data_IF_297268542020
#
_entry.id   IF_297268542020
#
_cell.length_a   1.000
_cell.length_b   1.000
_cell.length_c   1.000
_cell.angle_alpha   90.00
_cell.angle_beta   90.00
_cell.angle_gamma   90.00
#
_symmetry.space_group_name_H-M   'P 1'
#
loop_
_entity.id
_entity.type
_entity.pdbx_description
1 polymer ?
#
# COMPACT_ATOMS: atom_id res chain seq x y z
N UNK A 1 -18.25 -11.10 -14.03
CA UNK A 1 -17.18 -11.19 -14.77
C UNK A 1 -17.94 -12.39 -15.83
N UNK A 2 -18.06 -12.35 -17.39
CA UNK A 2 -18.71 -13.02 -18.18
C UNK A 2 -17.91 -13.78 -18.37
N UNK A 3 -17.74 -15.27 -18.61
CA UNK A 3 -16.50 -15.91 -19.76
C UNK A 3 -17.18 -15.41 -21.19
N UNK A 4 -15.89 -15.69 -22.22
CA UNK A 4 -15.80 -15.61 -23.33
C UNK A 4 -15.42 -16.76 -24.26
N UNK A 5 -15.33 -16.60 -25.18
CA UNK A 5 -14.64 -18.06 -26.20
C UNK A 5 -12.99 -18.03 -25.31
N UNK A 6 -13.06 -19.08 -25.39
CA UNK A 6 -11.25 -19.12 -25.23
C UNK A 6 -10.88 -19.32 -26.12
N UNK A 7 -9.69 -18.85 -26.05
CA UNK A 7 -8.45 -18.77 -27.49
C UNK A 7 -7.11 -19.80 -26.71
N UNK A 8 -7.23 -21.05 -26.79
CA UNK A 8 -6.34 -21.88 -26.26
C UNK A 8 -6.40 -22.04 -24.68
N UNK A 9 -5.53 -21.94 -23.32
CA UNK A 9 -5.56 -22.43 -22.17
C UNK A 9 -5.61 -20.89 -21.27
N UNK A 10 -6.10 -19.58 -22.14
CA UNK A 10 -6.31 -18.53 -21.48
C UNK A 10 -7.89 -18.54 -21.17
N UNK A 11 -8.58 -18.07 -19.99
CA UNK A 11 -9.52 -18.02 -20.04
C UNK A 11 -10.18 -16.45 -20.48
N UNK A 12 -10.57 -16.27 -21.76
CA UNK A 12 -10.82 -14.89 -21.99
C UNK A 12 -12.05 -14.12 -20.70
N UNK A 13 -12.39 -12.79 -20.53
CA UNK A 13 -13.59 -12.65 -19.29
C UNK A 13 -13.77 -11.48 -20.14
N UNK A 14 -15.44 -10.86 -20.46
CA UNK A 14 -15.98 -9.64 -20.39
C UNK A 14 -15.80 -8.92 -19.03
N UNK A 15 -15.39 -7.68 -18.50
CA UNK A 15 -16.46 -6.77 -17.49
C UNK A 15 -17.62 -6.21 -17.94
N UNK A 16 -18.80 -6.84 -17.34
CA UNK A 16 -19.74 -6.01 -17.17
C UNK A 16 -19.82 -5.05 -15.47
N UNK A 17 -20.67 -3.89 -15.69
CA UNK A 17 -20.76 -2.86 -14.53
C UNK A 17 -21.98 -3.95 -14.01
N UNK A 18 -21.71 -3.78 -12.75
CA UNK A 18 -22.19 -4.42 -11.43
C UNK A 18 -22.65 -3.45 -10.38
N UNK A 19 -24.03 -3.68 -9.79
CA UNK A 19 -24.57 -3.11 -8.87
C UNK A 19 -24.61 -3.87 -7.73
N UNK A 20 -24.65 -2.94 -6.47
CA UNK A 20 -24.99 -3.59 -5.16
C UNK A 20 -26.45 -4.75 -5.16
N UNK A 21 -26.93 -3.76 -5.74
CA UNK A 21 -28.60 -4.51 -5.64
C UNK A 21 -28.14 -5.96 -6.61
N UNK A 22 -27.19 -6.84 -7.46
CA UNK A 22 -26.95 -7.43 -7.60
C UNK A 22 -26.48 -8.38 -6.85
N UNK A 23 -26.41 -7.71 -5.74
CA UNK A 23 -26.20 -9.30 -4.25
C UNK A 23 -27.05 -9.23 -3.16
N UNK A 24 -28.26 -8.16 -3.58
CA UNK A 24 -29.33 -8.48 -2.88
C UNK A 24 -30.13 -9.86 -2.72
N UNK A 25 -30.72 -10.62 -3.56
CA UNK A 25 -30.91 -12.02 -3.66
C UNK A 25 -30.85 -13.10 -2.97
N UNK A 26 -29.03 -13.07 -2.22
CA UNK A 26 -29.07 -14.02 -1.15
C UNK A 26 -30.00 -13.97 0.06
N UNK A 27 -30.14 -12.85 0.28
CA UNK A 27 -31.10 -12.55 1.46
C UNK A 27 -32.39 -13.34 1.68
N UNK A 28 -33.13 -13.13 0.79
CA UNK A 28 -34.22 -13.42 0.17
C UNK A 28 -34.52 -14.96 0.20
N UNK A 29 -33.25 -15.24 -0.71
CA UNK A 29 -33.07 -16.95 -0.73
C UNK A 29 -33.28 -17.78 1.18
N UNK A 30 -32.56 -16.97 1.90
CA UNK A 30 -32.43 -17.78 3.41
C UNK A 30 -34.02 -17.09 3.78
N UNK A 31 -34.36 -16.14 3.78
CA UNK A 31 -35.83 -15.81 4.45
C UNK A 31 -37.25 -16.75 3.91
N UNK A 32 -36.90 -17.62 2.69
CA UNK A 32 -37.86 -18.64 2.32
C UNK A 32 -37.30 -20.51 2.40
N UNK A 33 -36.09 -20.27 2.93
CA UNK A 33 -35.80 -21.58 2.78
C UNK A 33 -36.50 -22.38 4.27
N UNK A 34 -36.44 -23.47 4.68
CA UNK A 34 -37.18 -23.77 5.91
C UNK A 34 -35.28 -24.05 6.45
N UNK A 35 -35.10 -24.44 8.03
CA UNK A 35 -33.94 -24.54 8.42
C UNK A 35 -33.96 -25.65 9.75
N UNK A 36 -33.04 -26.45 9.49
CA UNK A 36 -33.10 -27.41 10.82
C UNK A 36 -32.11 -26.48 12.22
N UNK A 37 -32.56 -27.23 13.44
CA UNK A 37 -31.70 -26.80 14.83
C UNK A 37 -30.16 -27.61 15.07
N UNK A 38 -30.22 -28.39 14.60
CA UNK A 38 -28.55 -29.51 14.50
C UNK A 38 -28.32 -29.96 13.52
N UNK A 39 -26.88 -30.37 13.26
CA UNK A 39 -26.37 -31.02 12.35
C UNK A 39 -26.51 -32.27 12.35
N UNK A 40 -27.50 -33.63 13.97
CA UNK A 40 -26.65 -34.90 14.32
C UNK A 40 -27.15 -35.60 12.94
N UNK A 41 -28.46 -35.74 12.04
CA UNK A 41 -28.89 -36.13 10.89
C UNK A 41 -27.86 -35.73 9.57
N UNK A 42 -27.60 -35.06 9.90
CA UNK A 42 -26.30 -34.77 8.37
C UNK A 42 -25.02 -35.43 8.26
N UNK A 43 -25.25 -36.27 7.48
CA UNK A 43 -24.27 -37.22 7.11
C UNK A 43 -22.96 -36.52 5.70
N UNK A 44 -21.46 -36.69 5.93
CA UNK A 44 -21.12 -36.66 4.95
C UNK A 44 -20.71 -37.25 3.84
N UNK A 45 -21.83 -37.99 3.45
CA UNK A 45 -21.66 -39.41 2.42
C UNK A 45 -20.99 -38.85 0.71
N UNK A 46 -20.83 -37.30 0.56
CA UNK A 46 -20.25 -36.93 -0.60
C UNK A 46 -20.97 -36.57 -1.65
N UNK A 47 -22.34 -36.96 -1.16
CA UNK A 47 -24.10 -37.30 -2.21
C UNK A 47 -24.50 -36.06 -1.39
N UNK A 48 -24.25 -35.07 -1.34
CA UNK A 48 -25.16 -33.51 -0.49
C UNK A 48 -25.98 -32.97 -2.16
N UNK A 49 -24.90 -33.02 -3.00
CA UNK A 49 -24.85 -32.13 -4.01
C UNK A 49 -25.30 -33.41 -5.50
N UNK A 50 -26.46 -33.02 -5.60
CA UNK A 50 -26.95 -33.76 -7.03
C UNK A 50 -26.57 -33.60 -8.31
N UNK A 51 -25.68 -32.29 -8.61
CA UNK A 51 -25.05 -31.65 -9.75
C UNK A 51 -23.39 -32.32 -9.80
N UNK A 52 -23.14 -32.60 -10.92
CA UNK A 52 -21.86 -33.04 -11.52
C UNK A 52 -20.87 -31.96 -11.45
N UNK A 53 -19.48 -32.44 -11.35
CA UNK A 53 -18.66 -31.27 -11.66
C UNK A 53 -19.19 -30.77 -12.72
N UNK A 54 -19.20 -31.57 -14.03
CA UNK A 54 -19.21 -31.21 -15.67
C UNK A 54 -20.82 -30.04 -15.76
N UNK A 55 -21.65 -30.75 -15.03
CA UNK A 55 -22.95 -29.91 -15.20
C UNK A 55 -23.06 -28.76 -14.56
N UNK A 56 -21.95 -28.65 -13.41
CA UNK A 56 -21.41 -27.23 -12.52
C UNK A 56 -21.01 -26.44 -13.48
N UNK A 57 -19.86 -26.49 -14.57
CA UNK A 57 -19.26 -26.08 -15.39
C UNK A 57 -20.17 -25.71 -16.44
N UNK A 58 -21.17 -26.49 -17.26
CA UNK A 58 -21.87 -26.22 -18.06
C UNK A 58 -22.67 -24.75 -17.57
N UNK A 59 -23.57 -24.95 -16.63
CA UNK A 59 -24.05 -23.91 -15.54
C UNK A 59 -23.42 -22.63 -15.56
N UNK A 60 -22.39 -22.58 -15.35
CA UNK A 60 -21.45 -21.14 -15.16
C UNK A 60 -20.96 -20.40 -16.48
N UNK A 61 -20.94 -21.28 -17.80
CA UNK A 61 -21.05 -21.23 -19.09
C UNK A 61 -22.67 -20.45 -19.96
N UNK A 62 -23.33 -21.27 -19.48
CA UNK A 62 -24.58 -21.06 -19.87
C UNK A 62 -25.73 -19.84 -19.23
N UNK A 63 -25.01 -19.87 -17.65
CA UNK A 63 -25.89 -18.95 -17.16
C UNK A 63 -24.75 -17.88 -16.74
N UNK A 64 -25.93 -16.27 -17.05
CA UNK A 64 -24.90 -15.16 -17.03
C UNK A 64 -24.66 -14.53 -15.21
N UNK A 65 -26.04 -15.18 -15.07
CA UNK A 65 -26.49 -14.66 -14.14
C UNK A 65 -25.84 -15.71 -12.57
N UNK A 66 -25.23 -14.78 -11.42
CA UNK A 66 -24.69 -15.99 -10.85
C UNK A 66 -25.93 -16.01 -9.77
N UNK A 67 -26.81 -15.47 -9.59
CA UNK A 67 -27.69 -15.78 -8.30
C UNK A 67 -28.65 -16.71 -9.24
N UNK A 68 -28.91 -17.32 -9.88
CA UNK A 68 -29.54 -18.30 -10.71
C UNK A 68 -28.81 -19.53 -10.41
N UNK A 69 -27.29 -19.67 -10.87
CA UNK A 69 -26.52 -20.63 -10.69
C UNK A 69 -26.64 -21.15 -8.87
N UNK A 70 -26.55 -20.18 -8.12
CA UNK A 70 -26.63 -20.27 -6.54
C UNK A 70 -28.13 -20.74 -6.18
N UNK A 71 -28.85 -20.48 -6.65
CA UNK A 71 -30.19 -20.79 -6.61
C UNK A 71 -30.31 -22.26 -7.17
N UNK A 72 -30.25 -22.89 -8.23
CA UNK A 72 -29.88 -24.22 -9.02
C UNK A 72 -29.12 -25.03 -7.89
N UNK A 73 -27.86 -24.35 -7.41
CA UNK A 73 -26.97 -25.08 -6.42
C UNK A 73 -27.64 -25.61 -4.80
N UNK A 74 -28.77 -25.13 -4.48
CA UNK A 74 -29.47 -24.85 -3.17
C UNK A 74 -30.61 -26.07 -3.78
N UNK A 75 -31.04 -25.64 -4.88
CA UNK A 75 -31.87 -26.59 -4.98
C UNK A 75 -31.63 -27.68 -5.27
N UNK A 76 -30.77 -28.47 -5.50
CA UNK A 76 -30.29 -29.84 -5.77
C UNK A 76 -29.26 -30.19 -4.75
N UNK A 77 -29.29 -29.60 -3.29
CA UNK A 77 -28.67 -30.17 -2.51
C UNK A 77 -29.56 -30.68 -1.28
N UNK A 78 -29.19 -32.14 -0.88
CA UNK A 78 -30.36 -32.52 -0.37
C UNK A 78 -30.19 -32.43 1.48
N UNK A 79 -28.80 -31.75 1.61
CA UNK A 79 -28.65 -31.59 3.16
C UNK A 79 -28.95 -30.16 3.55
N UNK A 80 -29.56 -29.06 2.19
CA UNK A 80 -29.22 -27.25 2.22
C UNK A 80 -30.57 -26.79 3.46
N UNK A 81 -31.56 -27.55 3.46
CA UNK A 81 -33.09 -27.27 4.30
C UNK A 81 -32.63 -27.60 5.85
N UNK A 82 -32.03 -28.71 5.80
CA UNK A 82 -31.80 -29.54 7.48
C UNK A 82 -30.50 -28.84 7.75
N UNK A 83 -30.14 -28.03 7.63
CA UNK A 83 -28.45 -26.80 8.01
C UNK A 83 -29.78 -26.09 8.90
N UNK A 84 -28.54 -25.62 9.90
CA UNK A 84 -28.85 -24.60 10.99
C UNK A 84 -29.06 -23.50 9.87
N UNK A 85 -29.75 -21.93 10.17
CA UNK A 85 -29.72 -20.70 9.92
C UNK A 85 -28.51 -20.25 9.30
N UNK A 86 -27.25 -20.40 10.22
CA UNK A 86 -25.90 -19.58 10.04
C UNK A 86 -25.26 -20.94 8.96
N UNK A 87 -25.33 -22.15 9.33
CA UNK A 87 -24.99 -23.23 8.78
C UNK A 87 -25.27 -22.61 6.66
N UNK A 88 -26.64 -22.24 6.38
CA UNK A 88 -27.23 -21.88 5.09
C UNK A 88 -26.70 -20.77 5.00
N UNK A 89 -26.24 -19.64 5.33
CA UNK A 89 -25.62 -18.19 5.62
C UNK A 89 -24.52 -18.37 4.83
N UNK A 90 -23.42 -19.60 5.95
CA UNK A 90 -22.57 -19.81 5.57
C UNK A 90 -21.65 -20.30 4.32
N UNK A 91 -22.96 -21.31 3.64
CA UNK A 91 -22.78 -21.93 2.65
C UNK A 91 -23.24 -21.15 1.41
N UNK A 92 -24.22 -20.23 1.63
CA UNK A 92 -24.62 -19.46 0.49
C UNK A 92 -23.40 -18.46 -0.14
N UNK A 93 -22.56 -17.74 1.36
CA UNK A 93 -21.78 -16.37 1.09
C UNK A 93 -20.29 -17.27 0.51
N UNK A 94 -20.35 -18.54 0.88
CA UNK A 94 -18.63 -19.63 -0.30
C UNK A 94 -19.37 -19.59 -1.45
N UNK A 95 -20.57 -20.23 -1.96
CA UNK A 95 -21.29 -19.71 -3.59
C UNK A 95 -20.83 -18.56 -3.69
N UNK A 96 -21.24 -17.33 -3.13
CA UNK A 96 -21.60 -16.09 -3.73
C UNK A 96 -19.97 -16.12 -4.22
N UNK A 97 -19.31 -16.12 -2.84
CA UNK A 97 -17.71 -15.75 -3.72
C UNK A 97 -16.97 -16.46 -4.34
N UNK A 98 -17.38 -17.47 -4.89
CA UNK A 98 -16.79 -18.75 -5.64
C UNK A 98 -17.83 -18.34 -7.53
N UNK A 99 -19.13 -18.18 -7.27
CA UNK A 99 -19.86 -17.81 -8.37
C UNK A 99 -20.31 -16.37 -8.84
N UNK A 100 -19.82 -15.54 -7.94
CA UNK A 100 -20.31 -13.57 -8.77
C UNK A 100 -18.66 -13.49 -7.50
N UNK A 101 -18.01 -13.44 -8.95
CA UNK A 101 -16.75 -12.95 -9.54
C UNK A 101 -16.70 -11.13 -9.97
N UNK A 102 -16.28 -10.56 -9.21
CA UNK A 102 -16.36 -8.97 -9.48
C UNK A 102 -14.85 -8.31 -8.99
N UNK A 103 -14.38 -7.23 -9.61
CA UNK A 103 -13.31 -6.50 -9.91
C UNK A 103 -14.06 -5.53 -9.07
N UNK A 104 -13.20 -4.62 -8.05
CA UNK A 104 -13.78 -3.40 -7.49
C UNK A 104 -12.79 -2.35 -8.15
N UNK A 105 -12.82 -1.56 -9.27
CA UNK A 105 -12.09 -0.42 -9.54
C UNK A 105 -12.00 0.79 -8.15
N UNK A 106 -10.57 1.60 -7.69
CA UNK A 106 -10.58 2.17 -6.49
C UNK A 106 -9.44 3.00 -6.95
N UNK A 107 -9.82 4.35 -6.45
CA UNK A 107 -8.72 5.20 -6.29
C UNK A 107 -7.53 5.10 -5.06
N UNK A 108 -6.34 5.49 -5.88
CA UNK A 108 -5.22 4.74 -5.02
C UNK A 108 -5.50 5.77 -3.84
N UNK A 109 -4.98 4.90 -2.39
CA UNK A 109 -5.06 6.02 -1.02
C UNK A 109 -3.81 5.05 -0.14
N UNK A 110 -3.34 6.02 0.52
CA UNK A 110 -1.79 4.84 1.60
C UNK A 110 -2.54 3.81 1.97
N UNK A 111 -3.59 4.25 2.40
CA UNK A 111 -4.69 2.58 3.33
C UNK A 111 -4.42 1.66 2.25
N UNK A 112 -5.02 2.10 0.72
CA UNK A 112 -4.86 0.33 0.34
C UNK A 112 -3.85 0.14 -0.51
N UNK A 113 -2.96 0.86 -0.72
CA UNK A 113 -1.78 0.74 -0.87
C UNK A 113 -0.84 0.14 0.10
N UNK A 114 -0.52 0.42 1.51
CA UNK A 114 -0.10 -0.11 2.59
C UNK A 114 -0.75 -2.02 2.60
N UNK A 115 -2.23 -1.87 2.56
CA UNK A 115 -2.73 -3.39 2.66
C UNK A 115 -2.37 -4.05 1.12
N UNK A 116 -2.10 -3.57 0.40
CA UNK A 116 -1.40 -4.00 -0.89
C UNK A 116 -0.12 -4.58 -0.75
N UNK A 117 0.97 -3.99 -0.05
CA UNK A 117 1.95 -4.26 -0.36
C UNK A 117 2.09 -5.28 0.78
N UNK A 118 1.72 -5.10 2.03
CA UNK A 118 1.58 -6.04 3.35
C UNK A 118 1.21 -7.34 2.54
N UNK A 119 -0.26 -7.38 1.89
CA UNK A 119 -0.55 -8.77 1.34
C UNK A 119 0.05 -9.14 0.33
N UNK A 120 1.30 -8.66 -0.49
CA UNK A 120 1.94 -9.16 -1.41
C UNK A 120 3.12 -9.68 -1.16
N UNK A 121 3.68 -8.70 -0.26
CA UNK A 121 5.07 -9.17 0.61
C UNK A 121 5.33 -8.10 1.97
N UNK A 122 5.04 -8.27 2.94
CA UNK A 122 5.41 -7.87 3.89
C UNK A 122 6.88 -7.02 4.22
N UNK A 123 7.77 -8.04 3.82
CA UNK A 123 9.21 -8.12 4.33
C UNK A 123 9.76 -7.04 3.30
N UNK A 124 8.92 -6.76 1.80
CA UNK A 124 9.42 -5.62 1.24
C UNK A 124 9.06 -4.27 1.61
N UNK A 125 8.31 -3.84 2.83
CA UNK A 125 7.54 -2.94 3.77
C UNK A 125 8.13 -3.31 5.06
N UNK A 126 9.20 -3.93 5.53
CA UNK A 126 9.61 -3.98 6.67
C UNK A 126 8.52 -4.55 8.03
N UNK A 127 7.45 -5.41 7.66
CA UNK A 127 6.31 -5.93 8.29
C UNK A 127 5.35 -4.51 8.85
N UNK A 128 5.57 -3.17 7.89
CA UNK A 128 4.84 -2.29 8.70
C UNK A 128 3.52 -2.00 8.21
N UNK A 129 2.53 -2.38 8.96
CA UNK A 129 0.87 -2.09 8.92
C UNK A 129 0.56 -1.06 8.86
N UNK A 130 -0.73 -0.84 8.31
CA UNK A 130 -1.46 0.30 8.63
C UNK A 130 -2.02 0.61 9.55
N UNK A 131 -1.50 -0.02 10.82
CA UNK A 131 -2.19 1.21 11.56
C UNK A 131 -0.82 1.27 12.46
N UNK A 132 0.05 0.44 12.24
CA UNK A 132 1.92 1.00 12.68
C UNK A 132 2.27 2.54 11.86
N UNK A 133 1.61 2.05 10.42
CA UNK A 133 1.95 3.16 9.57
C UNK A 133 1.01 4.45 9.74
N UNK A 134 0.01 4.34 10.49
CA UNK A 134 -1.10 5.68 11.43
C UNK A 134 -0.04 6.35 12.65
N UNK A 135 0.29 5.02 13.45
CA UNK A 135 1.35 5.96 14.40
C UNK A 135 2.61 6.44 14.04
N UNK A 136 3.32 5.86 12.93
CA UNK A 136 4.72 6.61 12.58
C UNK A 136 3.90 7.77 12.24
N UNK A 137 3.17 8.09 11.28
CA UNK A 137 2.52 9.37 10.66
C UNK A 137 2.21 10.30 11.92
N UNK A 138 0.94 10.01 12.78
CA UNK A 138 0.76 10.84 14.21
C UNK A 138 1.88 11.53 15.00
N UNK A 139 2.62 9.86 15.72
CA UNK A 139 3.41 10.33 16.19
C UNK A 139 4.73 11.11 15.60
N UNK A 140 5.04 11.39 14.43
CA UNK A 140 5.69 12.46 13.60
C UNK A 140 5.36 13.83 13.78
N UNK A 141 4.25 14.09 13.85
CA UNK A 141 3.89 15.52 13.83
C UNK A 141 3.45 15.88 12.69
N UNK A 142 3.44 15.22 11.21
CA UNK A 142 3.86 15.61 9.74
C UNK A 142 2.44 16.54 9.75
N UNK A 143 2.63 17.80 9.04
CA UNK A 143 1.38 18.61 8.88
C UNK A 143 2.31 19.58 7.33
N UNK A 144 1.30 20.52 7.30
CA UNK A 144 1.43 21.73 6.30
C UNK A 144 2.73 22.26 5.66
N UNK A 145 3.12 22.79 6.61
CA UNK A 145 4.17 23.69 6.50
C UNK A 145 6.02 23.58 7.21
N UNK A 146 5.55 22.32 8.03
CA UNK A 146 7.10 22.03 8.95
C UNK A 146 8.42 21.03 7.66
N UNK A 147 8.81 21.08 7.89
CA UNK A 147 10.25 20.63 7.17
C UNK A 147 10.33 18.86 8.00
N UNK A 148 10.61 17.55 6.75
CA UNK A 148 10.45 16.60 7.64
C UNK A 148 11.85 15.77 7.15
N UNK A 149 12.54 14.76 8.11
CA UNK A 149 13.69 14.08 7.90
C UNK A 149 12.69 12.73 7.96
N UNK A 150 13.14 11.89 6.79
CA UNK A 150 12.38 10.45 6.39
C UNK A 150 13.99 9.82 6.49
N UNK A 151 14.36 8.59 7.05
CA UNK A 151 15.45 7.88 6.46
C UNK A 151 14.09 6.71 6.41
N UNK A 152 14.40 5.78 5.23
CA UNK A 152 14.22 4.52 4.61
C UNK A 152 15.37 4.02 4.17
N UNK A 153 15.16 2.34 4.72
CA UNK A 153 16.18 1.75 3.90
C UNK A 153 15.20 0.22 3.24
N UNK A 154 14.22 0.71 2.64
CA UNK A 154 13.36 0.08 1.66
C UNK A 154 11.91 -0.52 2.10
N UNK A 155 10.75 0.45 1.64
CA UNK A 155 9.54 0.69 1.99
C UNK A 155 8.64 0.33 0.69
N UNK A 156 9.66 0.34 -0.42
CA UNK A 156 9.15 0.31 -2.03
C UNK A 156 8.14 2.23 -1.99
N UNK A 157 9.04 3.08 -1.57
CA UNK A 157 8.41 4.45 -1.23
C UNK A 157 7.01 4.99 -0.70
N UNK A 158 6.40 3.27 0.22
CA UNK A 158 5.42 3.41 0.94
C UNK A 158 5.45 4.77 1.58
N UNK A 159 6.66 5.18 2.86
CA UNK A 159 6.72 6.02 3.78
C UNK A 159 6.95 7.66 3.21
N UNK A 160 7.64 7.50 1.95
CA UNK A 160 7.55 9.23 1.89
C UNK A 160 6.33 9.12 0.47
N UNK A 161 5.38 8.43 0.62
CA UNK A 161 4.24 8.46 0.06
C UNK A 161 3.37 9.08 0.46
N UNK A 162 3.37 8.36 2.16
CA UNK A 162 2.83 8.76 2.90
C UNK A 162 2.48 9.83 3.45
N UNK A 163 4.08 10.40 3.93
CA UNK A 163 4.46 11.74 4.38
C UNK A 163 4.01 12.74 2.93
N UNK A 164 4.46 12.36 2.55
CA UNK A 164 4.01 14.00 0.91
C UNK A 164 2.39 14.01 1.08
N UNK A 165 2.00 12.94 1.36
CA UNK A 165 0.31 13.24 1.00
C UNK A 165 -0.40 13.50 2.31
N UNK A 166 0.49 13.25 3.31
CA UNK A 166 -0.23 13.92 4.52
C UNK A 166 0.65 15.43 5.06
N UNK A 167 1.48 15.55 4.24
CA UNK A 167 1.82 17.24 4.16
C UNK A 167 1.14 18.26 3.37
N UNK A 168 0.42 17.11 2.01
CA UNK A 168 -0.76 17.66 1.39
C UNK A 168 -0.43 18.71 0.15
N UNK A 169 -1.24 19.33 -0.82
CA UNK A 169 -1.27 19.64 -1.64
C UNK A 169 -1.64 21.15 -1.99
N UNK A 170 -0.43 21.92 -2.55
CA UNK A 170 -0.60 23.18 -2.04
C UNK A 170 -0.23 23.83 -0.43
N UNK A 171 0.76 23.17 -0.14
CA UNK A 171 1.38 23.47 1.22
C UNK A 171 2.88 24.18 0.82
N UNK A 172 3.20 24.29 1.92
CA UNK A 172 4.64 24.88 1.76
C UNK A 172 6.11 23.97 2.80
N UNK A 173 5.42 22.11 3.48
CA UNK A 173 5.89 21.45 4.25
C UNK A 173 6.94 20.58 3.09
N UNK A 174 8.31 20.51 3.41
CA UNK A 174 8.94 19.53 2.90
C UNK A 174 9.49 18.17 3.31
N UNK A 175 9.64 17.45 2.71
CA UNK A 175 10.06 15.81 3.14
C UNK A 175 11.79 15.94 2.33
N UNK A 176 12.55 15.90 3.26
CA UNK A 176 13.66 15.49 2.77
C UNK A 176 14.06 13.61 3.21
N UNK A 177 13.40 13.10 1.89
CA UNK A 177 13.71 11.19 2.06
C UNK A 177 15.55 10.86 1.57
N UNK A 178 15.83 10.30 2.72
CA UNK A 178 17.15 9.88 2.87
C UNK A 178 17.24 8.40 2.49
N UNK A 179 18.01 7.86 1.56
CA UNK A 179 17.98 6.64 1.42
C UNK A 179 19.79 5.77 1.31
N UNK A 180 19.63 4.46 1.46
CA UNK A 180 20.89 4.25 1.15
C UNK A 180 21.04 3.98 -0.41
N UNK A 181 20.35 3.50 -1.24
CA UNK A 181 20.19 2.77 -2.21
C UNK A 181 20.91 4.09 -3.38
N UNK A 182 21.75 3.29 -4.16
CA UNK A 182 22.02 4.88 -5.27
C UNK A 182 20.40 4.97 -6.14
N UNK A 183 19.16 4.55 -6.25
CA UNK A 183 18.38 5.29 -6.51
C UNK A 183 17.36 5.19 -5.36
N UNK A 184 16.58 5.81 -5.47
CA UNK A 184 15.55 5.91 -4.07
C UNK A 184 14.11 4.87 -4.72
N UNK A 185 13.63 4.51 -3.92
CA UNK A 185 12.09 3.28 -4.21
C UNK A 185 11.08 4.27 -4.24
N UNK A 186 10.59 4.08 -5.23
CA UNK A 186 8.94 5.30 -5.56
C UNK A 186 8.17 4.88 -6.12
N UNK A 187 7.90 2.76 -5.71
CA UNK A 187 6.56 2.33 -6.29
C UNK A 187 4.81 3.33 -6.15
N UNK A 188 4.96 3.58 -4.77
CA UNK A 188 3.89 4.12 -3.36
C UNK A 188 3.68 5.54 -4.25
N UNK A 189 4.61 6.46 -4.62
CA UNK A 189 4.73 7.34 -4.92
C UNK A 189 4.03 7.80 -6.56
N UNK A 190 4.64 6.92 -7.07
CA UNK A 190 4.22 6.12 -8.73
C UNK A 190 2.57 6.21 -8.52
N UNK A 191 2.61 4.98 -7.77
CA UNK A 191 0.84 4.96 -7.70
C UNK A 191 0.25 5.63 -7.38
N UNK A 192 0.35 6.61 -6.22
CA UNK A 192 -0.77 7.90 -5.97
C UNK A 192 -1.08 9.14 -7.27
N UNK A 193 -0.49 8.70 -8.03
CA UNK A 193 -0.65 10.28 -8.82
C UNK A 193 -0.79 11.21 -8.59
N UNK A 194 0.22 11.34 -7.47
CA UNK A 194 0.41 13.12 -7.11
C UNK A 194 0.78 14.11 -7.75
N UNK A 195 0.02 15.22 -7.36
CA UNK A 195 0.68 16.60 -8.36
C UNK A 195 2.10 16.93 -8.48
N UNK A 196 2.63 17.53 -9.21
CA UNK A 196 4.15 17.16 -9.67
C UNK A 196 5.21 18.80 -8.38
N UNK A 197 4.18 19.51 -7.66
CA UNK A 197 4.31 20.36 -6.79
C UNK A 197 5.04 19.83 -5.52
N UNK A 198 3.91 18.55 -5.32
CA UNK A 198 3.93 17.46 -4.21
C UNK A 198 5.46 16.96 -4.44
N UNK A 199 5.77 16.56 -5.74
CA UNK A 199 7.21 15.55 -5.93
C UNK A 199 8.25 16.27 -5.59
N UNK A 200 7.81 17.73 -6.10
CA UNK A 200 8.90 18.78 -5.57
C UNK A 200 9.69 18.80 -4.59
N UNK A 201 8.63 18.77 -3.66
CA UNK A 201 8.89 19.12 -2.36
C UNK A 201 9.05 17.51 -1.23
N UNK A 202 9.54 16.32 -2.41
CA UNK A 202 9.53 15.28 -1.82
C UNK A 202 11.16 15.16 -1.97
N UNK A 203 12.21 15.80 -1.78
CA UNK A 203 13.46 15.69 -1.70
C UNK A 203 14.44 14.42 -1.44
N UNK A 204 14.33 13.64 -3.01
CA UNK A 204 14.85 11.99 -2.22
C UNK A 204 16.62 12.10 -2.66
N UNK A 205 17.67 11.97 -1.42
CA UNK A 205 18.83 11.36 -1.63
C UNK A 205 19.27 10.69 -1.46
N UNK A 206 20.72 10.46 -1.93
CA UNK A 206 21.31 9.39 -1.03
C UNK A 206 22.01 9.84 0.34
N UNK A 207 22.09 8.89 1.22
CA UNK A 207 22.41 9.28 2.74
C UNK A 207 23.83 9.64 2.58
N UNK A 208 24.96 8.56 1.99
CA UNK A 208 26.39 9.20 2.23
C UNK A 208 26.72 10.13 1.07
N UNK A 209 25.82 10.40 0.38
CA UNK A 209 26.14 11.42 -0.70
C UNK A 209 25.54 12.60 -0.18
N UNK A 210 24.76 13.10 0.61
CA UNK A 210 24.53 13.99 0.90
C UNK A 210 25.34 14.46 2.62
N UNK A 211 25.25 13.70 3.59
CA UNK A 211 25.92 13.48 4.48
C UNK A 211 27.73 14.22 4.06
N UNK A 212 27.97 13.36 3.11
CA UNK A 212 29.60 14.14 2.34
C UNK A 212 29.48 15.38 1.87
N UNK A 213 28.37 16.11 1.24
CA UNK A 213 28.31 17.51 0.49
C UNK A 213 28.10 17.88 2.23
N UNK A 214 27.29 17.74 2.72
CA UNK A 214 27.25 18.83 4.11
C UNK A 214 28.03 19.05 4.79
N UNK A 215 29.20 17.94 4.81
CA UNK A 215 30.22 18.29 5.76
C UNK A 215 31.27 18.65 4.78
N UNK A 216 31.87 17.98 3.49
CA UNK A 216 32.57 18.90 3.06
C UNK A 216 32.03 20.50 2.45
N UNK A 217 31.15 20.84 2.32
CA UNK A 217 30.74 21.97 1.98
C UNK A 217 30.66 23.43 3.11
N UNK A 218 30.44 22.52 4.36
CA UNK A 218 31.00 23.25 5.29
C UNK A 218 32.60 23.73 5.85
N UNK A 219 33.19 22.66 5.22
CA UNK A 219 34.51 23.12 5.46
C UNK A 219 35.22 24.32 4.44
N UNK A 220 34.72 24.41 3.48
CA UNK A 220 34.90 24.81 2.03
C UNK A 220 34.38 26.41 2.39
N UNK A 221 33.08 26.24 3.49
CA UNK A 221 32.47 28.13 3.48
C UNK A 221 33.17 28.84 4.38
N UNK A 222 34.45 27.96 5.30
CA UNK A 222 35.13 28.91 6.39
C UNK A 222 36.66 28.89 5.19
N UNK A 223 36.58 28.06 4.24
CA UNK A 223 38.22 28.76 3.68
C UNK A 223 37.38 29.59 2.46
N UNK A 224 36.52 30.11 2.01
CA UNK A 224 35.88 30.98 0.47
C UNK A 224 35.89 32.15 1.38
N UNK A 225 36.20 32.84 1.67
CA UNK A 225 36.57 34.51 1.95
C UNK A 225 37.31 34.64 0.63
N UNK A 226 38.31 34.09 -0.15
CA UNK A 226 39.00 33.77 -1.44
C UNK A 226 38.35 33.11 -2.54
N UNK A 227 38.25 33.93 -3.61
CA UNK A 227 38.38 33.31 -4.59
C UNK A 227 37.07 32.52 -5.42
N UNK A 228 36.57 33.25 -6.32
CA UNK A 228 35.14 32.88 -7.29
C UNK A 228 35.71 32.35 -8.91
N UNK A 229 35.10 31.58 -9.32
CA UNK A 229 34.64 31.48 -10.37
C UNK A 229 35.47 30.38 -11.18
N UNK A 230 35.12 29.11 -11.69
CA UNK A 230 35.06 28.16 -12.98
C UNK A 230 33.37 28.19 -13.82
N UNK A 231 33.54 28.06 -14.83
CA UNK A 231 32.54 28.16 -15.61
C UNK A 231 31.91 26.55 -15.78
N UNK A 232 30.69 26.64 -15.84
CA UNK A 232 30.15 24.99 -15.86
C UNK A 232 30.26 23.73 -17.56
N UNK A 233 30.75 23.16 -17.32
CA UNK A 233 30.88 22.12 -18.43
C UNK A 233 28.88 21.91 -18.61
N UNK A 234 28.79 21.62 -19.55
CA UNK A 234 27.42 20.54 -20.04
C UNK A 234 26.97 19.14 -19.60
N UNK A 235 26.27 19.31 -18.55
CA UNK A 235 26.47 18.19 -17.94
C UNK A 235 24.96 17.20 -17.83
N UNK A 236 24.69 15.95 -17.67
CA UNK A 236 23.30 15.44 -18.15
C UNK A 236 22.81 15.95 -16.81
N UNK A 237 21.23 15.28 -17.31
CA UNK A 237 19.97 16.26 -16.95
C UNK A 237 20.02 15.85 -15.39
N UNK A 238 20.07 14.15 -15.33
CA UNK A 238 19.82 13.64 -13.72
C UNK A 238 20.74 14.02 -13.38
N UNK A 239 22.48 14.35 -13.68
CA UNK A 239 23.27 14.75 -12.55
C UNK A 239 22.97 16.07 -12.39
N UNK A 240 22.28 17.02 -13.03
CA UNK A 240 22.39 18.20 -13.08
C UNK A 240 21.01 18.34 -11.19
N UNK A 241 19.90 17.52 -11.85
CA UNK A 241 19.08 16.99 -10.77
C UNK A 241 19.17 16.16 -9.28
N UNK A 242 20.52 15.54 -9.10
CA UNK A 242 20.56 14.52 -7.76
C UNK A 242 21.79 16.07 -7.80
N UNK A 243 22.27 16.77 -8.01
CA UNK A 243 23.24 17.74 -7.03
C UNK A 243 22.64 18.96 -6.68
N UNK A 244 21.68 19.04 -7.60
CA UNK A 244 20.28 20.12 -6.66
C UNK A 244 19.57 19.48 -5.90
N UNK A 245 19.21 18.40 -5.97
CA UNK A 245 18.28 17.82 -4.58
C UNK A 245 19.10 17.94 -3.43
N UNK A 246 20.62 17.37 -3.85
CA UNK A 246 21.39 17.20 -2.43
C UNK A 246 21.60 18.68 -1.84
N UNK A 247 21.85 19.98 -2.83
CA UNK A 247 21.98 21.05 -2.23
C UNK A 247 20.71 21.91 -1.88
N UNK A 248 19.48 21.49 -2.09
CA UNK A 248 18.15 21.49 -1.05
C UNK A 248 18.49 21.07 -0.18
N UNK A 249 18.80 19.10 0.17
CA UNK A 249 19.13 18.87 1.57
C UNK A 249 19.69 19.14 2.43
N UNK A 250 20.85 19.91 1.96
CA UNK A 250 21.58 20.59 2.79
C UNK A 250 21.45 21.57 3.37
N UNK A 251 20.95 22.66 2.86
CA UNK A 251 20.00 23.63 2.81
C UNK A 251 18.96 23.69 4.00
N UNK A 252 18.02 22.90 3.62
CA UNK A 252 17.38 22.46 4.92
C UNK A 252 17.75 21.53 5.89
N UNK A 253 19.01 20.75 5.74
CA UNK A 253 19.49 20.63 7.11
C UNK A 253 20.30 21.78 8.17
N UNK A 254 20.68 22.51 7.24
CA UNK A 254 21.23 24.19 7.98
C UNK A 254 19.70 24.84 9.00
N UNK A 255 18.94 24.48 8.11
CA UNK A 255 17.56 24.95 8.90
C UNK A 255 17.22 24.24 9.79
N UNK A 256 17.46 22.73 9.84
CA UNK A 256 16.92 22.21 10.98
C UNK A 256 15.48 21.68 10.81
N UNK A 257 15.22 20.47 11.28
CA UNK A 257 13.80 19.52 10.80
C UNK A 257 12.91 19.83 11.98
N UNK A 258 11.82 19.71 11.83
CA UNK A 258 10.62 19.78 12.44
C UNK A 258 10.37 18.16 13.05
N UNK A 259 10.54 17.33 12.30
CA UNK A 259 10.39 15.92 13.00
C UNK A 259 11.69 15.04 12.54
N UNK A 260 12.51 13.72 12.96
CA UNK A 260 13.06 13.20 12.12
C UNK A 260 12.26 11.20 12.50
N UNK A 261 12.32 10.76 11.29
CA UNK A 261 12.10 9.61 11.10
C UNK A 261 12.89 8.56 10.39
N UNK A 262 12.92 7.37 11.37
CA UNK A 262 13.87 6.41 11.30
C UNK A 262 13.57 5.20 11.16
N UNK A 263 13.41 4.30 9.84
CA UNK A 263 12.56 3.03 9.32
C UNK A 263 13.72 2.12 8.75
N UNK A 264 14.55 1.59 9.17
CA UNK A 264 15.86 0.59 8.98
C UNK A 264 15.47 -0.81 8.84
N UNK A 265 16.51 -1.28 8.29
CA UNK A 265 16.12 -3.13 8.33
C UNK A 265 17.51 -3.68 9.30
N UNK A 266 18.66 -2.52 9.32
CA UNK A 266 19.56 -2.53 10.17
C UNK A 266 19.07 -1.78 11.36
N UNK A 267 20.37 -1.86 12.21
CA UNK A 267 20.52 -0.97 14.01
C UNK A 267 20.07 0.65 13.53
N UNK A 268 18.99 0.91 14.31
CA UNK A 268 18.69 2.35 14.08
C UNK A 268 19.54 3.50 14.85
N UNK A 269 20.39 2.63 16.25
CA UNK A 269 20.85 3.88 16.43
C UNK A 269 21.99 4.89 16.13
N UNK A 270 22.96 4.39 14.88
CA UNK A 270 24.08 4.96 14.19
C UNK A 270 23.47 5.79 13.67
N UNK A 271 22.05 5.72 12.73
CA UNK A 271 21.46 6.12 11.58
C UNK A 271 20.84 7.53 12.98
N UNK A 272 20.20 7.03 13.76
CA UNK A 272 19.37 7.88 15.01
C UNK A 272 20.49 9.05 15.42
N UNK A 273 21.64 8.48 15.96
CA UNK A 273 22.88 9.31 16.30
C UNK A 273 23.57 10.39 15.22
N UNK A 274 23.50 9.73 14.14
CA UNK A 274 23.79 10.79 13.05
C UNK A 274 22.33 11.86 12.98
N UNK A 275 21.90 11.77 12.50
CA UNK A 275 20.89 12.40 12.37
C UNK A 275 19.38 13.04 12.99
N UNK A 276 20.11 12.89 14.53
CA UNK A 276 19.53 13.77 15.59
C UNK A 276 20.37 14.87 15.93
N UNK A 277 21.27 15.25 15.05
CA UNK A 277 21.97 16.87 15.37
C UNK A 277 21.03 17.72 13.95
N UNK A 278 20.33 17.37 13.37
CA UNK A 278 19.48 18.11 12.26
C UNK A 278 17.93 18.45 13.38
N UNK A 279 17.98 18.17 14.13
CA UNK A 279 16.82 18.21 14.50
C UNK A 279 16.40 19.56 15.58
N UNK A 280 15.68 20.59 15.53
CA UNK A 280 15.01 21.43 16.17
C UNK A 280 15.07 20.82 17.71
N UNK A 281 15.17 21.78 18.83
CA UNK A 281 14.44 21.50 19.95
C UNK A 281 13.50 21.19 20.03
N UNK A 282 12.80 20.19 20.69
CA UNK A 282 11.34 19.93 21.43
C UNK A 282 10.17 19.40 20.07
N UNK A 283 11.34 18.67 19.38
CA UNK A 283 10.27 17.89 17.73
C UNK A 283 10.55 16.25 17.61
N UNK A 284 9.78 15.85 17.33
CA UNK A 284 9.17 14.16 17.61
C UNK A 284 10.31 13.66 17.12
N UNK A 285 10.82 12.32 17.41
CA UNK A 285 10.94 11.54 16.91
C UNK A 285 10.66 10.20 16.96
N UNK A 286 10.87 9.51 16.10
CA UNK A 286 9.81 8.20 15.53
C UNK A 286 10.73 7.61 14.92
N UNK A 287 11.50 6.15 15.49
CA UNK A 287 12.17 5.05 15.12
C UNK A 287 11.06 3.89 15.12
N UNK A 288 11.03 3.52 14.23
CA UNK A 288 10.67 1.81 13.38
C UNK A 288 10.96 0.85 13.71
N UNK A 289 11.11 -0.16 14.25
CA UNK A 289 11.49 -1.37 14.03
C UNK A 289 10.52 -3.03 14.39
N UNK A 290 10.59 -3.67 13.12
CA UNK A 290 9.89 -5.11 13.48
C UNK A 290 10.41 -5.57 14.63
N UNK A 291 11.31 -5.67 15.50
CA UNK A 291 12.23 -6.53 16.70
C UNK A 291 11.87 -5.23 17.94
N UNK A 292 11.44 -5.55 19.17
CA UNK A 292 11.49 -5.21 20.35
C UNK A 292 13.21 -4.94 20.70
N UNK A 293 14.05 -5.42 20.68
CA UNK A 293 14.55 -6.07 21.11
C UNK A 293 15.92 -5.40 20.89
N UNK A 294 15.85 -3.98 20.07
CA UNK A 294 16.65 -3.67 19.04
C UNK A 294 16.57 -1.65 19.96
#
# INVERSE_FOLDING_TARGET
MIPKESRGRQRLTALEICSEKDMRDIKDLLEKAESGSDNRNIKDDGGSQKLGNEEILKLREDIADSSKIIETLVENSTSFNSKTVYSQEKYLKRKEKKYFEYVQIRQPTIRLLAEIFYRQDPDKIMGIRVDSLSQIISYSNVNSCGNFLLFESGTNGLLPAAFINAIGANTSGKLVHMHPGNVPQKQAIQALNLPEEQLDRCISVNIYSVLREYYQGAEEEEDTEESAAKKPKLEDDKSLKWKMDNKKACDLMKEKFDSLIVVSRDHPLNIVKELLQFMKPSRPVVVFNLSKEI
#
